data_IF_871943547082
#
_entry.id   IF_871943547082
#
_cell.length_a   1.000
_cell.length_b   1.000
_cell.length_c   1.000
_cell.angle_alpha   90.00
_cell.angle_beta   90.00
_cell.angle_gamma   90.00
#
_symmetry.space_group_name_H-M   'P 1'
#
loop_
_entity.id
_entity.type
_entity.pdbx_description
1 polymer ?
#
# COMPACT_ATOMS: atom_id res chain seq x y z
N UNK A 1 11.01 13.34 -12.73
CA UNK A 1 10.88 12.00 -11.80
C UNK A 1 10.30 11.16 -12.03
N UNK A 2 10.63 9.84 -12.06
CA UNK A 2 10.06 8.66 -12.24
C UNK A 2 8.85 8.48 -10.91
N UNK A 3 7.73 8.19 -11.10
CA UNK A 3 7.04 8.00 -10.12
C UNK A 3 7.22 6.23 -10.21
N UNK A 4 7.04 5.71 -8.86
CA UNK A 4 7.26 4.07 -8.64
C UNK A 4 5.79 3.70 -8.80
N UNK A 5 6.37 2.59 -9.18
CA UNK A 5 4.81 1.83 -9.66
C UNK A 5 4.76 0.41 -8.77
N UNK A 6 3.66 0.14 -8.04
CA UNK A 6 3.81 -0.58 -7.30
C UNK A 6 2.24 -1.76 -7.83
N UNK A 7 1.99 -2.74 -7.82
CA UNK A 7 1.38 -3.76 -8.16
C UNK A 7 0.75 -3.92 -6.68
N UNK A 8 -0.86 -4.64 -6.43
CA UNK A 8 -1.67 -4.83 -5.63
C UNK A 8 -2.18 -6.32 -5.93
N UNK A 9 -2.23 -7.08 -5.43
CA UNK A 9 -2.46 -8.72 -6.26
C UNK A 9 -2.70 -9.73 -4.90
N UNK A 10 -3.82 -10.65 -4.44
CA UNK A 10 -3.87 -11.52 -3.92
C UNK A 10 -2.92 -12.73 -3.96
N UNK A 11 -2.55 -13.17 -3.01
CA UNK A 11 -1.24 -15.02 -3.36
C UNK A 11 -1.69 -15.07 -4.09
N UNK A 12 -2.70 -15.92 -4.18
CA UNK A 12 -3.53 -16.85 -4.76
C UNK A 12 -2.95 -16.58 -6.61
N UNK A 13 -3.19 -15.55 -6.78
CA UNK A 13 -2.85 -14.60 -8.24
C UNK A 13 -1.24 -15.21 -8.75
N UNK A 14 -0.71 -14.76 -7.91
CA UNK A 14 0.58 -14.59 -8.10
C UNK A 14 1.42 -16.30 -7.99
N UNK A 15 0.38 -17.44 -7.22
CA UNK A 15 0.57 -18.28 -7.40
C UNK A 15 0.54 -18.96 -8.34
N UNK A 16 -0.84 -18.89 -9.11
CA UNK A 16 -1.86 -19.19 -10.23
C UNK A 16 -0.29 -18.92 -11.48
N UNK A 17 0.14 -17.60 -11.73
CA UNK A 17 0.41 -17.13 -12.55
C UNK A 17 1.79 -17.74 -12.65
N UNK A 18 2.92 -18.43 -11.14
CA UNK A 18 3.91 -18.93 -11.00
C UNK A 18 4.80 -18.11 -10.27
N UNK A 19 5.49 -17.70 -8.83
CA UNK A 19 5.96 -16.61 -8.30
C UNK A 19 7.00 -15.42 -9.44
N UNK A 20 8.20 -17.27 -9.52
CA UNK A 20 8.88 -16.93 -10.67
C UNK A 20 8.87 -15.82 -11.97
N UNK A 21 7.91 -16.17 -12.38
CA UNK A 21 7.73 -16.21 -13.79
C UNK A 21 6.56 -14.42 -13.24
N UNK A 22 6.11 -14.30 -12.46
CA UNK A 22 5.46 -13.40 -11.97
C UNK A 22 6.50 -11.87 -11.28
N UNK A 23 7.24 -12.28 -10.73
CA UNK A 23 8.23 -11.23 -10.77
C UNK A 23 9.46 -11.16 -11.83
N UNK A 24 9.51 -11.97 -12.28
CA UNK A 24 10.12 -11.57 -13.61
C UNK A 24 9.50 -11.07 -14.32
N UNK A 25 8.31 -10.87 -14.80
CA UNK A 25 7.52 -9.89 -15.00
C UNK A 25 7.45 -9.12 -14.87
N UNK A 26 7.25 -8.78 -13.58
CA UNK A 26 7.37 -7.23 -12.85
C UNK A 26 8.58 -6.36 -12.59
N UNK A 27 9.70 -7.04 -12.87
CA UNK A 27 10.80 -6.41 -13.51
C UNK A 27 11.33 -6.11 -14.73
N UNK A 28 10.93 -6.73 -15.79
CA UNK A 28 10.53 -6.23 -16.90
C UNK A 28 9.59 -5.22 -17.21
N UNK A 29 8.62 -4.82 -16.60
CA UNK A 29 7.97 -3.91 -16.81
C UNK A 29 8.48 -2.35 -15.65
N UNK A 30 9.73 -2.68 -14.62
CA UNK A 30 9.87 -1.33 -13.95
C UNK A 30 8.51 -1.58 -12.95
N UNK A 31 8.27 -2.78 -12.42
CA UNK A 31 7.55 -2.55 -11.13
C UNK A 31 8.24 -2.38 -10.17
N UNK A 32 8.15 -1.25 -9.12
CA UNK A 32 9.04 -1.28 -7.73
C UNK A 32 9.08 -2.14 -6.86
N UNK A 33 7.13 -2.49 -6.88
CA UNK A 33 6.71 -3.18 -5.33
C UNK A 33 5.88 -3.93 -5.69
N UNK A 34 5.42 -4.80 -4.77
CA UNK A 34 4.37 -6.30 -4.47
C UNK A 34 3.69 -5.95 -3.47
N UNK A 35 2.33 -5.42 -3.28
CA UNK A 35 1.34 -5.65 -2.27
C UNK A 35 0.74 -6.74 -2.09
N UNK A 36 0.68 -7.83 -1.16
CA UNK A 36 -0.28 -9.01 -1.19
C UNK A 36 -0.75 -8.73 0.05
N UNK A 37 -1.73 -8.73 -0.05
CA UNK A 37 -3.36 -8.48 1.38
C UNK A 37 -3.28 -9.48 2.01
N UNK A 38 -3.20 -10.38 1.61
CA UNK A 38 -3.73 -11.99 2.22
C UNK A 38 -2.56 -12.75 2.57
N UNK A 39 -1.46 -12.50 2.45
CA UNK A 39 -0.12 -12.92 2.44
C UNK A 39 0.20 -12.29 4.04
N UNK A 40 0.07 -13.37 5.44
CA UNK A 40 0.59 -13.44 6.39
C UNK A 40 1.96 -13.02 6.37
N UNK A 41 2.49 -11.82 7.23
CA UNK A 41 3.87 -11.67 7.88
C UNK A 41 4.94 -13.07 8.04
N UNK A 42 4.43 -14.05 8.60
CA UNK A 42 4.85 -15.15 8.63
C UNK A 42 5.40 -15.83 7.69
N UNK A 43 4.83 -15.77 6.64
CA UNK A 43 4.60 -16.27 5.24
C UNK A 43 4.91 -15.52 3.84
N UNK A 44 5.39 -14.49 4.39
CA UNK A 44 6.67 -13.48 3.53
C UNK A 44 7.37 -14.64 2.27
N UNK A 45 8.60 -15.35 3.38
CA UNK A 45 9.45 -16.13 3.10
C UNK A 45 9.02 -16.63 1.82
N UNK A 46 8.00 -17.24 1.03
CA UNK A 46 7.45 -17.76 0.48
C UNK A 46 7.87 -16.90 -0.70
N UNK A 47 7.54 -15.55 -1.00
CA UNK A 47 7.83 -14.44 -1.89
C UNK A 47 9.18 -13.92 -2.24
N UNK A 48 9.59 -13.63 -0.52
CA UNK A 48 10.52 -12.67 -0.55
C UNK A 48 12.14 -13.39 -1.64
N UNK A 49 12.71 -14.45 -1.65
CA UNK A 49 13.40 -15.13 -2.56
C UNK A 49 13.13 -14.25 -3.99
N UNK A 50 12.17 -14.65 -4.41
CA UNK A 50 11.83 -14.33 -5.68
C UNK A 50 11.68 -12.39 -6.10
N UNK A 51 11.23 -12.31 -4.97
CA UNK A 51 11.11 -10.36 -4.67
C UNK A 51 13.03 -9.76 -4.62
N UNK A 52 13.47 -10.81 -3.91
CA UNK A 52 14.93 -10.33 -3.90
C UNK A 52 15.91 -10.77 -4.96
N UNK A 53 15.50 -11.86 -6.03
CA UNK A 53 16.04 -11.68 -7.18
C UNK A 53 15.98 -10.84 -7.97
N UNK A 54 14.39 -10.61 -7.88
CA UNK A 54 14.14 -9.61 -9.00
C UNK A 54 14.07 -8.23 -8.89
N UNK A 55 14.62 -7.87 -7.69
CA UNK A 55 14.58 -6.11 -7.37
C UNK A 55 13.17 -5.41 -7.16
N UNK A 56 12.48 -6.49 -6.48
CA UNK A 56 11.07 -5.80 -6.16
C UNK A 56 10.78 -5.78 -4.82
N UNK A 57 10.32 -5.01 -4.43
CA UNK A 57 9.78 -4.87 -3.23
C UNK A 57 8.93 -5.37 -2.72
N UNK A 58 8.88 -6.27 -2.02
CA UNK A 58 7.78 -6.71 -0.94
C UNK A 58 7.11 -5.92 0.23
N UNK A 59 6.12 -5.25 -0.41
CA UNK A 59 5.32 -4.06 0.71
C UNK A 59 5.09 -4.43 2.26
N UNK A 60 5.59 -4.22 2.95
CA UNK A 60 5.01 -4.82 4.51
C UNK A 60 3.42 -3.97 4.77
N UNK A 61 2.51 -4.65 5.29
CA UNK A 61 1.53 -4.31 5.74
C UNK A 61 1.10 -4.33 7.19
N UNK A 62 0.95 -3.29 8.09
CA UNK A 62 0.46 -3.50 9.78
C UNK A 62 -0.79 -2.95 9.74
N UNK A 63 -1.57 -3.62 10.57
CA UNK A 63 -2.58 -2.82 11.02
C UNK A 63 -2.66 -2.56 12.63
N UNK A 64 -3.71 -2.00 13.02
CA UNK A 64 -3.36 -1.93 14.14
C UNK A 64 -3.46 -3.18 14.91
N UNK A 65 -2.68 -3.19 16.09
CA UNK A 65 -2.01 -4.85 16.76
C UNK A 65 -0.89 -4.80 17.75
N UNK A 66 -0.91 -5.58 18.27
CA UNK A 66 0.22 -5.64 19.39
C UNK A 66 1.65 -4.67 18.90
N UNK A 67 2.56 -4.05 19.71
CA UNK A 67 3.77 -3.32 19.56
C UNK A 67 4.73 -3.68 19.24
N UNK A 68 4.78 -4.95 19.59
CA UNK A 68 5.80 -6.34 19.43
C UNK A 68 5.77 -6.71 17.82
N UNK A 69 4.26 -6.60 17.35
CA UNK A 69 3.98 -7.77 15.84
C UNK A 69 4.84 -5.90 14.51
N UNK A 70 3.57 -4.53 15.60
CA UNK A 70 4.27 -3.72 14.31
C UNK A 70 5.87 -3.55 14.83
N UNK A 71 6.42 -3.67 16.04
CA UNK A 71 8.00 -3.22 15.80
C UNK A 71 8.86 -4.34 14.59
N UNK A 72 7.84 -6.04 15.12
CA UNK A 72 8.48 -6.95 14.04
C UNK A 72 8.66 -7.00 12.53
N UNK A 73 7.27 -6.40 12.19
CA UNK A 73 7.56 -6.06 11.11
C UNK A 73 8.10 -4.71 10.00
N UNK A 74 7.67 -3.48 11.10
CA UNK A 74 8.61 -2.44 10.44
C UNK A 74 10.03 -3.05 10.42
N UNK A 75 11.04 -3.53 11.20
CA UNK A 75 12.22 -3.74 10.77
C UNK A 75 12.43 -4.42 9.65
N UNK A 76 11.57 -5.03 8.43
CA UNK A 76 11.78 -5.91 8.04
C UNK A 76 11.57 -5.24 6.56
N UNK A 77 10.68 -3.86 6.61
CA UNK A 77 10.25 -3.22 5.50
C UNK A 77 11.11 -2.48 4.52
N UNK A 78 10.73 -2.84 3.12
CA UNK A 78 11.40 -2.36 2.23
C UNK A 78 10.49 -1.14 1.71
N UNK A 79 11.07 0.09 0.58
CA UNK A 79 9.91 0.61 -0.16
C UNK A 79 9.47 1.59 0.83
N UNK A 80 8.36 1.21 1.52
CA UNK A 80 7.42 2.18 2.30
C UNK A 80 6.19 0.71 3.41
N UNK A 81 6.06 1.35 4.65
CA UNK A 81 5.55 0.32 5.01
C UNK A 81 3.96 1.04 5.32
N UNK A 82 3.13 0.17 4.73
CA UNK A 82 1.52 -0.15 4.36
C UNK A 82 0.66 0.02 5.67
N UNK A 83 0.37 1.13 6.20
CA UNK A 83 -0.35 0.96 7.34
C UNK A 83 -1.89 1.00 7.41
N UNK A 84 -2.60 -0.16 7.33
CA UNK A 84 -4.13 -0.29 7.34
C UNK A 84 -5.07 0.64 8.69
N UNK A 85 -5.18 1.43 7.90
CA UNK A 85 -6.68 2.31 9.18
C UNK A 85 -7.72 1.08 9.55
N UNK A 86 -7.98 0.76 10.91
CA UNK A 86 -9.11 0.02 11.08
C UNK A 86 -10.58 0.78 10.48
N UNK A 87 -11.80 0.39 10.46
CA UNK A 87 -12.90 1.13 10.17
C UNK A 87 -13.38 1.34 11.41
N UNK A 88 -13.40 2.67 11.90
CA UNK A 88 -13.71 3.26 13.15
C UNK A 88 -12.28 3.28 14.21
N UNK A 89 -10.89 3.26 13.66
CA UNK A 89 -9.86 3.52 14.34
C UNK A 89 -9.65 4.66 14.80
N UNK A 90 -8.83 5.71 15.64
CA UNK A 90 -8.88 6.39 16.07
C UNK A 90 -7.17 6.91 15.48
N UNK A 91 -7.55 8.65 15.42
CA UNK A 91 -5.60 8.95 15.10
C UNK A 91 -4.18 8.80 16.48
N UNK A 92 -5.21 8.67 17.42
CA UNK A 92 -4.12 8.19 18.59
C UNK A 92 -3.66 6.58 18.01
N UNK A 93 -4.76 5.68 18.27
CA UNK A 93 -3.68 4.73 17.64
C UNK A 93 -3.04 4.57 16.46
N UNK A 94 -3.01 5.54 15.03
CA UNK A 94 -2.34 5.76 14.28
C UNK A 94 -1.06 5.85 14.81
N UNK A 95 -1.36 7.26 15.52
CA UNK A 95 -0.33 7.87 16.06
C UNK A 95 1.18 6.84 17.00
N UNK A 96 0.28 5.92 17.43
CA UNK A 96 0.75 4.83 18.29
C UNK A 96 1.75 4.24 17.59
N UNK A 97 1.20 3.74 16.19
CA UNK A 97 1.68 2.95 15.36
C UNK A 97 2.83 3.42 15.12
N UNK A 98 2.99 4.39 14.32
CA UNK A 98 3.98 5.98 13.59
C UNK A 98 5.00 5.60 14.44
N UNK A 99 4.63 6.00 15.84
CA UNK A 99 5.63 6.26 16.81
C UNK A 99 6.53 4.95 17.24
N UNK A 100 6.34 3.78 17.02
CA UNK A 100 6.81 2.10 17.50
C UNK A 100 7.23 2.50 16.16
N UNK A 101 6.76 2.63 14.42
CA UNK A 101 7.35 2.04 13.63
C UNK A 101 8.92 3.21 13.36
N UNK A 102 8.97 4.27 14.51
CA UNK A 102 9.44 5.32 13.94
C UNK A 102 11.12 5.47 14.81
N UNK A 103 10.76 4.14 15.97
CA UNK A 103 12.14 3.44 17.22
C UNK A 103 12.98 2.68 15.94
N UNK A 104 12.07 2.13 15.15
CA UNK A 104 13.43 1.05 14.27
C UNK A 104 13.31 0.85 13.23
N UNK A 105 12.73 2.02 12.42
CA UNK A 105 13.18 1.91 10.81
C UNK A 105 12.60 3.48 10.16
N UNK A 106 13.79 4.06 9.13
CA UNK A 106 12.95 5.51 8.83
C UNK A 106 12.87 5.06 7.08
N UNK A 107 11.70 4.04 6.92
CA UNK A 107 11.10 3.70 6.07
C UNK A 107 9.63 4.60 6.06
N UNK A 108 9.81 4.97 4.96
CA UNK A 108 8.19 5.79 4.87
C UNK A 108 7.04 5.17 5.29
N UNK A 109 6.09 5.41 5.94
CA UNK A 109 4.74 5.06 6.14
C UNK A 109 3.66 5.62 5.41
N UNK A 110 2.59 4.95 4.67
CA UNK A 110 1.78 5.25 4.16
C UNK A 110 0.21 4.94 4.65
N UNK A 111 -0.56 5.53 5.13
CA UNK A 111 -1.43 5.17 5.49
C UNK A 111 -2.83 5.24 4.85
N UNK A 112 -3.40 4.15 4.48
CA UNK A 112 -4.81 3.86 3.48
C UNK A 112 -6.06 4.19 4.57
N UNK A 113 -6.33 5.00 4.00
CA UNK A 113 -7.87 6.00 4.41
C UNK A 113 -9.15 5.63 3.13
N UNK A 114 -10.57 4.70 4.52
CA UNK A 114 -11.69 4.76 3.47
C UNK A 114 -11.93 6.24 3.37
N UNK A 115 -12.64 6.59 2.20
CA UNK A 115 -13.80 8.11 1.68
C UNK A 115 -14.92 8.13 3.12
N UNK A 116 -15.07 6.86 4.05
CA UNK A 116 -15.99 7.67 5.15
C UNK A 116 -14.98 8.09 5.84
N UNK A 117 -13.59 8.58 6.32
CA UNK A 117 -12.49 8.72 7.59
C UNK A 117 -12.45 10.12 6.81
N UNK A 118 -13.19 10.77 6.06
CA UNK A 118 -12.66 12.27 5.29
C UNK A 118 -12.26 13.37 6.52
N UNK A 119 -13.55 13.57 8.12
CA UNK A 119 -12.82 14.33 8.53
C UNK A 119 -11.97 14.04 9.69
N UNK A 120 -10.99 12.83 9.60
CA UNK A 120 -10.02 12.80 10.25
C UNK A 120 -8.90 12.75 9.36
N UNK A 121 -9.01 12.81 8.06
CA UNK A 121 -8.11 12.74 7.14
C UNK A 121 -6.56 13.80 7.34
N UNK A 122 -7.50 14.71 7.55
CA UNK A 122 -6.38 15.90 7.64
C UNK A 122 -5.02 15.78 8.94
N UNK A 123 -5.79 15.53 9.92
CA UNK A 123 -4.90 14.85 11.32
C UNK A 123 -3.87 13.72 11.23
N UNK A 124 -4.46 12.54 10.23
CA UNK A 124 -3.98 11.37 9.80
C UNK A 124 -2.48 11.54 9.27
N UNK A 125 -3.47 12.58 8.13
CA UNK A 125 -2.15 12.99 7.17
C UNK A 125 -0.79 13.51 7.52
N UNK A 126 -0.38 14.29 8.78
CA UNK A 126 0.30 15.64 9.66
C UNK A 126 1.01 14.02 10.24
N UNK A 127 0.78 13.05 10.02
CA UNK A 127 1.49 11.53 11.42
C UNK A 127 2.49 11.09 9.97
N UNK A 128 1.90 10.70 8.78
CA UNK A 128 2.21 9.99 7.70
C UNK A 128 3.29 10.59 6.49
N UNK A 129 4.11 9.86 6.08
CA UNK A 129 4.44 10.56 4.98
C UNK A 129 3.95 10.25 3.67
N UNK A 130 3.06 9.59 3.73
CA UNK A 130 1.71 9.56 2.66
C UNK A 130 0.36 9.00 3.00
N UNK A 131 -0.24 9.42 1.94
CA UNK A 131 -1.78 8.66 1.72
C UNK A 131 -2.25 7.44 0.55
N UNK A 132 -2.89 6.68 0.63
CA UNK A 132 -2.99 5.59 -0.03
C UNK A 132 -4.73 6.14 -0.33
N UNK A 133 -5.32 6.10 -1.46
CA UNK A 133 -6.26 6.25 -1.73
C UNK A 133 -6.96 5.71 -3.07
N UNK A 134 -7.52 4.75 -2.96
CA UNK A 134 -8.25 3.78 -3.94
C UNK A 134 -10.04 4.12 -3.71
N UNK A 135 -10.47 4.39 -2.52
CA UNK A 135 -12.18 4.26 -2.72
C UNK A 135 -12.90 4.93 -3.92
N UNK A 136 -12.36 6.15 -3.74
CA UNK A 136 -12.91 7.17 -5.49
C UNK A 136 -12.04 6.64 -5.90
N UNK A 137 -11.36 5.88 -6.52
CA UNK A 137 -11.37 5.58 -7.79
C UNK A 137 -11.67 4.21 -8.17
N UNK A 138 -12.24 3.57 -6.82
CA UNK A 138 -12.96 2.41 -7.06
C UNK A 138 -14.33 2.46 -7.43
N UNK A 139 -14.95 3.41 -6.93
CA UNK A 139 -15.96 3.65 -7.08
C UNK A 139 -16.11 4.50 -8.42
N UNK A 140 -15.41 5.27 -9.07
CA UNK A 140 -15.37 6.22 -9.95
C UNK A 140 -15.68 4.90 -11.40
N UNK A 141 -14.55 3.72 -11.18
CA UNK A 141 -15.03 2.56 -11.86
C UNK A 141 -16.28 1.88 -12.19
N UNK A 142 -16.27 1.56 -10.70
CA UNK A 142 -17.89 1.08 -11.00
C UNK A 142 -19.27 2.01 -11.28
N UNK A 143 -18.74 3.24 -11.28
CA UNK A 143 -19.45 4.23 -12.34
C UNK A 143 -19.78 3.83 -13.50
N UNK A 144 -18.42 3.90 -14.32
CA UNK A 144 -18.11 4.01 -15.61
C UNK A 144 -18.32 2.28 -16.67
N UNK A 145 -18.52 1.59 -15.30
CA UNK A 145 -18.66 -0.42 -16.03
C UNK A 145 -17.81 -0.27 -17.08
N UNK A 146 -18.55 -0.10 -18.33
CA UNK A 146 -17.11 -0.80 -19.44
C UNK A 146 -17.32 0.44 -20.40
N UNK A 147 -16.91 1.85 -19.63
CA UNK A 147 -16.94 2.59 -20.47
C UNK A 147 -15.21 2.99 -20.52
N UNK A 148 -15.05 3.50 -21.40
CA UNK A 148 -13.73 3.74 -22.19
C UNK A 148 -12.67 4.40 -21.08
N UNK A 149 -11.18 3.52 -21.06
CA UNK A 149 -10.15 3.64 -20.50
C UNK A 149 -9.88 5.64 -20.72
N UNK A 150 -10.11 6.17 -21.60
CA UNK A 150 -9.27 7.54 -21.62
C UNK A 150 -10.54 7.86 -20.32
N UNK A 151 -11.62 7.86 -20.21
CA UNK A 151 -12.91 8.68 -19.81
C UNK A 151 -12.48 8.00 -18.21
N UNK A 152 -12.30 6.89 -17.90
CA UNK A 152 -11.75 6.31 -15.93
C UNK A 152 -10.08 7.19 -16.11
N UNK A 153 -9.25 7.65 -17.24
CA UNK A 153 -8.13 7.79 -16.62
C UNK A 153 -8.37 9.19 -16.61
N UNK A 154 -8.97 10.30 -17.48
CA UNK A 154 -9.18 11.63 -17.05
C UNK A 154 -10.14 12.19 -16.12
N UNK A 155 -10.42 11.13 -15.36
CA UNK A 155 -11.89 11.10 -13.89
C UNK A 155 -10.45 11.08 -12.73
N UNK A 156 -9.69 9.66 -13.13
CA UNK A 156 -8.96 9.55 -11.58
C UNK A 156 -7.58 10.58 -11.66
N UNK A 157 -6.96 11.28 -12.76
CA UNK A 157 -6.40 12.52 -12.94
C UNK A 157 -6.83 13.37 -12.09
N UNK A 158 -8.12 13.72 -12.34
CA UNK A 158 -8.68 14.92 -11.37
C UNK A 158 -8.76 14.42 -10.06
N UNK A 159 -9.20 13.35 -9.65
CA UNK A 159 -9.00 13.14 -8.17
C UNK A 159 -7.93 12.80 -7.69
N UNK A 160 -6.42 12.58 -8.53
CA UNK A 160 -5.49 12.76 -8.01
C UNK A 160 -4.48 14.45 -7.99
N UNK A 161 -4.96 15.00 -8.84
CA UNK A 161 -5.03 16.65 -9.07
C UNK A 161 -5.51 17.34 -7.89
N UNK A 162 -6.64 16.39 -7.16
CA UNK A 162 -7.21 17.39 -6.01
C UNK A 162 -6.79 16.83 -4.59
N UNK A 163 -6.02 15.68 -4.45
CA UNK A 163 -5.80 14.91 -3.75
C UNK A 163 -4.11 15.67 -3.55
N UNK A 164 -3.64 16.67 -4.61
CA UNK A 164 -1.74 17.40 -4.96
C UNK A 164 -1.87 18.64 -4.31
N UNK A 165 -3.35 19.10 -4.94
CA UNK A 165 -4.03 20.96 -4.65
C UNK A 165 -4.01 21.33 -3.01
N UNK A 166 -3.96 20.38 -1.90
CA UNK A 166 -4.05 20.55 -0.70
C UNK A 166 -2.49 20.39 0.16
#
# INVERSE_FOLDING_TARGET
MAVPFVISGYANVVFSYGPDRFLKKCAELSVDGLIVPDLPFEEREEFLPWCEQYGVDLICMVAATSRERVTAIAKEAKGFLYIMACPGGTTAELREIVQVVRTVTDVPCAVCLSSEDAPQFWETAELVDGVIEDGPIVALMGRFGAASPRQVGAHARRAVMQLKAI
#
